data_IF_972611977248
#
_entry.id   IF_972611977248
#
_cell.length_a   1.000
_cell.length_b   1.000
_cell.length_c   1.000
_cell.angle_alpha   90.00
_cell.angle_beta   90.00
_cell.angle_gamma   90.00
#
_symmetry.space_group_name_H-M   'P 1'
#
loop_
_entity.id
_entity.type
_entity.pdbx_description
1 polymer ?
#
# COMPACT_ATOMS: atom_id res chain seq x y z
N UNK A 1 -25.23 -5.40 -24.86
CA UNK A 1 -24.92 -6.50 -26.40
C UNK A 1 -23.46 -5.99 -26.88
N UNK A 2 -23.05 -7.41 -26.66
CA UNK A 2 -22.18 -7.76 -26.53
C UNK A 2 -21.46 -8.12 -27.77
N UNK A 3 -19.93 -7.34 -28.54
CA UNK A 3 -19.26 -7.72 -29.59
C UNK A 3 -18.36 -8.28 -29.22
N UNK A 4 -17.99 -9.73 -29.62
CA UNK A 4 -17.15 -10.49 -30.09
C UNK A 4 -16.32 -10.95 -30.87
N UNK A 5 -15.28 -10.79 -31.56
CA UNK A 5 -14.42 -11.62 -32.51
C UNK A 5 -13.66 -12.63 -31.66
N UNK A 6 -13.94 -14.01 -32.38
CA UNK A 6 -13.47 -15.06 -31.70
C UNK A 6 -12.14 -15.42 -32.39
N UNK A 7 -10.53 -15.60 -31.92
CA UNK A 7 -9.70 -15.85 -32.22
C UNK A 7 -8.96 -16.97 -33.01
N UNK A 8 -10.60 -17.91 -33.17
CA UNK A 8 -10.30 -19.27 -33.91
C UNK A 8 -10.79 -18.83 -35.41
N UNK A 9 -11.54 -17.55 -35.44
CA UNK A 9 -12.08 -16.79 -36.83
C UNK A 9 -11.09 -16.83 -37.54
N UNK A 10 -10.40 -17.35 -38.71
CA UNK A 10 -9.20 -16.53 -39.45
C UNK A 10 -9.38 -15.38 -39.86
N UNK A 11 -8.63 -14.67 -39.61
CA UNK A 11 -8.17 -13.23 -40.08
C UNK A 11 -8.03 -13.26 -41.58
N UNK A 12 -7.97 -12.21 -42.31
CA UNK A 12 -7.66 -11.74 -43.37
C UNK A 12 -5.61 -11.77 -43.23
N UNK A 13 -4.90 -12.23 -43.76
CA UNK A 13 -3.45 -12.24 -43.35
C UNK A 13 -2.93 -10.40 -43.85
N UNK A 14 -2.69 -9.78 -42.25
CA UNK A 14 -2.38 -8.58 -42.81
C UNK A 14 -2.82 -7.72 -41.56
N UNK A 15 -2.28 -6.63 -40.92
CA UNK A 15 -2.38 -5.89 -39.94
C UNK A 15 -1.71 -4.56 -41.10
N UNK A 16 -3.09 -3.69 -41.41
CA UNK A 16 -2.79 -2.67 -42.41
C UNK A 16 -2.17 -1.83 -41.86
N UNK A 17 -0.77 -1.93 -42.05
CA UNK A 17 0.09 -0.79 -41.42
C UNK A 17 0.26 0.08 -42.69
N UNK A 18 0.75 1.11 -42.21
CA UNK A 18 1.29 1.97 -43.08
C UNK A 18 2.17 1.65 -44.47
N UNK A 19 2.16 2.22 -45.85
CA UNK A 19 2.77 1.46 -46.56
C UNK A 19 4.27 1.00 -46.16
N UNK A 20 5.05 -0.02 -45.66
CA UNK A 20 6.41 -0.47 -45.95
C UNK A 20 6.69 -0.78 -44.73
N UNK A 21 5.80 -0.55 -43.64
CA UNK A 21 5.89 -0.98 -42.25
C UNK A 21 5.73 -2.93 -41.86
N UNK A 22 6.30 -3.31 -41.87
CA UNK A 22 6.78 -5.21 -41.54
C UNK A 22 5.97 -5.39 -40.42
N UNK A 23 5.33 -5.91 -39.72
CA UNK A 23 5.65 -5.90 -37.88
C UNK A 23 6.58 -7.56 -37.62
N UNK A 24 7.58 -6.96 -37.10
CA UNK A 24 8.83 -8.13 -36.84
C UNK A 24 8.18 -9.52 -35.97
N UNK A 25 7.80 -10.32 -36.21
CA UNK A 25 7.49 -11.55 -35.66
C UNK A 25 8.17 -11.78 -34.93
N UNK A 26 9.69 -11.79 -34.35
CA UNK A 26 10.06 -12.02 -33.05
C UNK A 26 10.39 -10.80 -31.88
N UNK A 27 8.79 -9.87 -32.55
CA UNK A 27 8.82 -8.43 -31.20
C UNK A 27 8.22 -9.39 -30.19
N UNK A 28 8.58 -8.74 -28.43
CA UNK A 28 8.08 -9.20 -27.59
C UNK A 28 6.74 -8.94 -27.59
N UNK A 29 5.86 -8.25 -27.82
CA UNK A 29 4.76 -8.06 -28.28
C UNK A 29 3.66 -8.84 -29.26
N UNK A 30 4.33 -9.30 -30.13
CA UNK A 30 3.68 -10.14 -31.05
C UNK A 30 3.62 -11.46 -30.60
N UNK A 31 4.85 -12.11 -29.63
CA UNK A 31 4.72 -13.62 -29.03
C UNK A 31 4.13 -13.11 -28.16
N UNK A 32 4.03 -12.16 -27.80
CA UNK A 32 3.09 -12.37 -26.21
C UNK A 32 1.88 -12.67 -26.65
N UNK A 33 0.85 -11.64 -28.20
CA UNK A 33 -0.36 -12.31 -28.19
C UNK A 33 -0.46 -13.39 -28.52
N UNK A 34 0.09 -14.20 -29.07
CA UNK A 34 0.30 -15.84 -29.55
C UNK A 34 0.23 -16.69 -28.25
N UNK A 35 0.85 -16.40 -27.27
CA UNK A 35 0.41 -16.98 -25.86
C UNK A 35 -0.36 -16.62 -24.96
N UNK A 36 -0.91 -15.74 -25.40
CA UNK A 36 -2.60 -15.24 -24.32
C UNK A 36 -3.77 -16.17 -24.99
N UNK A 37 -4.34 -16.80 -23.96
CA UNK A 37 -5.63 -17.41 -23.74
C UNK A 37 -6.88 -16.54 -24.22
N UNK A 38 -7.02 -15.67 -24.96
CA UNK A 38 -7.55 -14.55 -25.32
C UNK A 38 -9.20 -15.03 -25.26
N UNK A 39 -9.71 -15.99 -25.93
CA UNK A 39 -10.75 -16.47 -25.49
C UNK A 39 -11.48 -16.73 -24.67
N UNK A 40 -10.45 -17.46 -23.55
CA UNK A 40 -11.18 -17.69 -22.31
C UNK A 40 -11.00 -16.36 -21.79
N UNK A 41 -9.93 -15.18 -21.67
CA UNK A 41 -10.25 -14.29 -21.11
C UNK A 41 -11.31 -13.04 -21.25
N UNK A 42 -11.66 -13.92 -22.49
CA UNK A 42 -13.03 -12.70 -23.61
C UNK A 42 -14.37 -13.26 -22.42
N UNK A 43 -14.21 -14.24 -22.23
CA UNK A 43 -15.47 -15.34 -21.74
C UNK A 43 -15.55 -14.89 -20.11
N UNK A 44 -14.30 -15.15 -19.57
CA UNK A 44 -15.01 -14.64 -17.87
C UNK A 44 -15.18 -13.11 -18.10
N UNK A 45 -14.38 -12.20 -18.68
CA UNK A 45 -15.07 -10.74 -19.07
C UNK A 45 -16.15 -10.76 -19.43
N UNK A 46 -16.90 -11.10 -20.45
CA UNK A 46 -18.17 -11.42 -20.63
C UNK A 46 -18.83 -11.83 -19.77
N UNK A 47 -19.09 -12.77 -18.67
CA UNK A 47 -20.17 -12.80 -17.68
C UNK A 47 -20.57 -12.01 -17.08
N UNK A 48 -19.52 -10.82 -16.86
CA UNK A 48 -19.72 -9.06 -15.97
C UNK A 48 -20.59 -8.70 -16.61
N UNK A 49 -20.91 -9.03 -17.71
CA UNK A 49 -21.66 -7.86 -18.70
C UNK A 49 -23.02 -8.45 -18.76
N UNK A 50 -23.91 -7.11 -19.63
CA UNK A 50 -25.47 -7.41 -19.27
C UNK A 50 -25.50 -8.13 -21.11
N UNK A 51 -26.20 -9.00 -21.26
CA UNK A 51 -26.05 -9.44 -22.87
C UNK A 51 -27.20 -8.51 -23.33
N UNK A 52 -28.55 -8.14 -22.81
CA UNK A 52 -29.54 -7.25 -23.43
C UNK A 52 -29.49 -6.14 -23.16
N UNK A 53 -29.42 -5.27 -22.17
CA UNK A 53 -28.84 -3.71 -21.68
C UNK A 53 -27.57 -2.82 -22.07
N UNK A 54 -28.32 -1.60 -22.62
CA UNK A 54 -26.49 -1.12 -21.93
C UNK A 54 -26.00 -0.56 -23.96
N UNK A 55 -24.96 0.09 -23.65
CA UNK A 55 -24.30 0.42 -24.71
C UNK A 55 -23.28 -0.36 -25.17
N UNK A 56 -23.43 -0.39 -26.35
CA UNK A 56 -22.33 -1.72 -27.04
C UNK A 56 -20.97 -2.03 -26.45
N UNK A 57 -20.26 -2.76 -25.47
CA UNK A 57 -19.54 -3.01 -25.15
C UNK A 57 -17.98 -2.94 -25.54
N UNK A 58 -16.74 -2.37 -25.81
CA UNK A 58 -15.31 -2.70 -26.82
C UNK A 58 -15.33 -3.91 -26.51
N UNK A 59 -14.63 -4.42 -27.32
CA UNK A 59 -14.03 -5.37 -27.90
C UNK A 59 -13.01 -6.11 -26.83
N UNK A 60 -13.15 -7.16 -25.79
CA UNK A 60 -12.96 -7.60 -24.68
C UNK A 60 -11.10 -7.71 -25.13
N UNK A 61 -10.68 -8.32 -26.31
CA UNK A 61 -9.14 -8.16 -26.31
C UNK A 61 -8.53 -6.76 -26.04
N UNK A 62 -9.17 -5.68 -26.87
CA UNK A 62 -8.21 -4.65 -26.53
C UNK A 62 -8.81 -3.95 -24.88
N UNK A 63 -9.81 -4.30 -24.21
CA UNK A 63 -9.60 -3.48 -22.73
C UNK A 63 -8.49 -4.49 -22.25
N UNK A 64 -8.19 -6.03 -22.47
CA UNK A 64 -7.78 -6.80 -21.64
C UNK A 64 -6.11 -6.43 -21.94
N UNK A 65 -5.82 -6.72 -22.96
CA UNK A 65 -4.77 -5.79 -23.63
C UNK A 65 -4.14 -4.76 -23.10
N UNK A 66 -5.23 -3.81 -23.25
CA UNK A 66 -4.84 -2.72 -22.62
C UNK A 66 -4.01 -2.39 -21.06
N UNK A 67 -4.92 -3.71 -20.17
CA UNK A 67 -4.76 -3.52 -18.58
C UNK A 67 -3.65 -4.65 -18.79
N UNK A 68 -3.19 -5.25 -19.51
CA UNK A 68 -2.06 -6.02 -19.49
C UNK A 68 -0.40 -5.21 -19.91
N UNK A 69 -0.76 -4.27 -20.98
CA UNK A 69 0.09 -3.38 -21.41
C UNK A 69 0.62 -2.61 -19.79
N UNK A 70 -0.34 -1.76 -19.59
CA UNK A 70 -0.67 -0.89 -18.19
C UNK A 70 0.08 -1.74 -17.15
N UNK A 71 0.03 -3.16 -16.84
CA UNK A 71 0.71 -3.30 -15.23
C UNK A 71 2.19 -3.90 -16.16
N UNK A 72 2.65 -4.16 -17.47
CA UNK A 72 3.59 -4.95 -17.57
C UNK A 72 4.77 -3.64 -17.85
N UNK A 73 4.78 -1.96 -18.48
CA UNK A 73 5.16 -1.13 -18.64
C UNK A 73 5.04 -0.27 -16.99
N UNK A 74 4.21 -0.47 -15.89
CA UNK A 74 4.11 0.19 -14.89
C UNK A 74 3.31 1.32 -14.93
N UNK A 75 2.54 1.94 -15.83
CA UNK A 75 2.50 3.18 -16.42
C UNK A 75 1.06 3.58 -16.22
N UNK A 76 0.81 5.13 -16.06
CA UNK A 76 -0.35 5.15 -15.36
C UNK A 76 -1.79 5.21 -16.90
N UNK A 77 -2.61 5.13 -16.57
CA UNK A 77 -4.09 5.13 -17.17
C UNK A 77 -3.98 5.59 -18.52
N UNK A 78 -3.76 6.74 -18.33
CA UNK A 78 -3.40 8.26 -19.81
C UNK A 78 -2.65 7.95 -20.69
N UNK A 79 -1.13 7.58 -19.70
CA UNK A 79 0.27 6.94 -20.36
C UNK A 79 0.45 5.65 -21.16
N UNK A 80 -0.79 5.04 -20.95
CA UNK A 80 -0.98 3.55 -21.11
C UNK A 80 -2.01 3.66 -22.65
N UNK A 81 -2.80 4.61 -22.95
CA UNK A 81 -3.64 5.04 -23.94
C UNK A 81 -2.58 5.72 -25.15
N UNK A 82 -2.19 6.51 -24.61
CA UNK A 82 -0.92 7.04 -25.58
C UNK A 82 -0.12 6.77 -26.39
N UNK A 83 0.70 5.51 -25.22
CA UNK A 83 1.52 4.58 -25.98
C UNK A 83 1.03 3.59 -26.87
N UNK A 84 -0.08 3.29 -26.60
CA UNK A 84 -1.03 2.66 -27.54
C UNK A 84 -1.44 2.99 -28.80
N UNK A 85 -1.44 4.44 -28.33
CA UNK A 85 -1.92 5.10 -29.86
C UNK A 85 -0.97 5.62 -30.74
N UNK A 86 1.06 5.48 -30.36
CA UNK A 86 1.94 5.94 -30.84
C UNK A 86 2.48 4.70 -31.15
N UNK A 87 2.27 3.01 -30.42
CA UNK A 87 2.89 1.78 -31.21
C UNK A 87 2.34 0.94 -31.84
N UNK A 88 2.35 0.77 -33.26
CA UNK A 88 1.49 -0.41 -33.90
C UNK A 88 2.32 -1.93 -33.17
N UNK A 89 2.89 -2.29 -32.67
CA UNK A 89 2.79 -3.26 -32.09
C UNK A 89 2.33 -3.42 -30.30
N UNK A 90 1.90 -2.26 -30.16
CA UNK A 90 0.89 -2.69 -29.08
C UNK A 90 -0.34 -2.45 -29.33
N UNK A 91 -1.11 -1.65 -30.46
CA UNK A 91 -1.70 -1.94 -31.35
C UNK A 91 -2.48 -3.04 -31.97
N UNK A 92 -1.50 -3.96 -32.33
CA UNK A 92 -1.45 -5.37 -32.87
C UNK A 92 -1.56 -6.16 -31.43
N UNK A 93 -1.08 -5.85 -30.67
CA UNK A 93 -1.24 -7.00 -29.65
C UNK A 93 -2.51 -6.65 -28.86
N UNK A 94 -3.29 -5.96 -28.90
CA UNK A 94 -4.57 -5.74 -28.37
C UNK A 94 -5.72 -6.01 -29.38
N UNK A 95 -5.11 -6.30 -30.88
CA UNK A 95 -5.98 -6.69 -31.78
C UNK A 95 -6.67 -5.81 -32.80
N UNK A 96 -6.22 -4.60 -32.61
CA UNK A 96 -6.63 -3.96 -33.67
C UNK A 96 -6.17 -4.55 -35.35
N UNK A 97 -7.16 -4.34 -36.47
CA UNK A 97 -7.30 -5.24 -37.80
C UNK A 97 -5.74 -4.12 -38.53
N UNK A 98 -5.27 -2.87 -38.15
CA UNK A 98 -4.82 -1.98 -38.86
C UNK A 98 -4.32 -0.69 -37.39
N UNK A 99 -2.76 -0.17 -37.84
CA UNK A 99 -2.87 1.28 -38.04
C UNK A 99 -3.62 2.34 -37.21
N UNK A 100 -4.38 2.75 -36.19
CA UNK A 100 -5.01 4.25 -36.20
C UNK A 100 -4.28 5.04 -35.54
N UNK A 101 -4.23 5.94 -35.48
CA UNK A 101 -3.42 7.17 -35.33
C UNK A 101 -4.17 7.61 -33.90
N UNK A 102 -5.66 7.52 -33.85
CA UNK A 102 -6.42 7.75 -32.41
C UNK A 102 -6.71 7.07 -31.60
N UNK A 103 -6.88 7.43 -30.14
CA UNK A 103 -7.02 6.49 -28.98
C UNK A 103 -7.88 5.58 -29.15
N UNK A 104 -7.65 4.70 -28.93
CA UNK A 104 -8.65 3.19 -28.96
C UNK A 104 -10.19 3.34 -27.99
N UNK A 105 -10.03 4.05 -27.04
CA UNK A 105 -11.01 4.47 -26.12
C UNK A 105 -10.16 5.65 -25.40
N UNK A 106 -11.27 6.61 -24.59
CA UNK A 106 -10.81 7.01 -23.25
C UNK A 106 -10.35 6.62 -22.25
N UNK A 107 -9.09 7.45 -21.54
CA UNK A 107 -8.32 6.62 -20.24
C UNK A 107 -9.34 6.43 -19.22
N UNK A 108 -10.45 7.26 -18.76
CA UNK A 108 -11.58 7.20 -18.07
C UNK A 108 -12.29 5.78 -18.17
N UNK A 109 -12.22 5.63 -19.21
CA UNK A 109 -12.78 3.95 -19.36
C UNK A 109 -12.32 2.17 -18.87
N UNK A 110 -10.89 3.34 -19.00
CA UNK A 110 -9.91 1.88 -18.13
C UNK A 110 -10.03 1.74 -17.03
N UNK A 111 -10.53 3.15 -16.35
CA UNK A 111 -10.27 2.98 -14.68
C UNK A 111 -11.90 2.38 -14.65
N UNK A 112 -13.22 2.63 -15.35
CA UNK A 112 -14.18 2.03 -15.17
C UNK A 112 -14.08 0.38 -15.33
N UNK A 113 -13.14 -0.41 -16.21
CA UNK A 113 -13.26 -1.56 -16.74
C UNK A 113 -11.98 -1.94 -15.34
N UNK A 114 -11.19 -1.80 -14.91
CA UNK A 114 -10.65 -2.05 -13.84
C UNK A 114 -11.18 -1.85 -12.32
N UNK A 115 -12.26 -1.42 -12.29
CA UNK A 115 -12.91 -1.16 -11.01
C UNK A 115 -14.06 -2.89 -11.41
N UNK A 116 -14.57 -2.71 -12.60
CA UNK A 116 -15.58 -3.52 -13.12
C UNK A 116 -15.12 -5.20 -13.08
N UNK A 117 -13.93 -5.50 -13.22
CA UNK A 117 -13.41 -6.90 -13.88
C UNK A 117 -13.11 -7.09 -11.97
N UNK A 118 -12.85 -6.96 -11.17
CA UNK A 118 -12.83 -6.58 -9.50
C UNK A 118 -11.75 -7.86 -9.53
N UNK A 119 -11.81 -8.10 -8.44
CA UNK A 119 -10.65 -9.53 -7.54
C UNK A 119 -11.26 -10.99 -8.31
N UNK A 120 -12.75 -11.30 -8.45
CA UNK A 120 -13.08 -12.51 -9.05
C UNK A 120 -12.66 -12.53 -10.15
N UNK A 121 -12.35 -11.78 -11.32
CA UNK A 121 -12.23 -12.22 -12.52
C UNK A 121 -10.82 -12.07 -13.09
N UNK A 122 -9.66 -11.20 -11.77
CA UNK A 122 -8.16 -11.28 -12.31
C UNK A 122 -7.69 -13.01 -11.59
N UNK A 123 -8.67 -12.97 -10.85
CA UNK A 123 -8.49 -14.70 -9.96
C UNK A 123 -8.09 -15.60 -11.09
N UNK A 124 -10.00 -15.84 -12.21
CA UNK A 124 -10.44 -16.28 -13.07
C UNK A 124 -9.55 -16.20 -14.27
N UNK A 125 -8.74 -15.09 -14.69
CA UNK A 125 -8.01 -14.53 -15.51
C UNK A 125 -6.17 -15.19 -15.22
N UNK A 126 -6.19 -14.93 -13.84
CA UNK A 126 -4.89 -15.99 -13.35
C UNK A 126 -4.56 -17.86 -13.26
N UNK A 127 -6.13 -18.49 -12.93
CA UNK A 127 -6.24 -19.63 -13.47
C UNK A 127 -6.21 -19.71 -15.19
N UNK A 128 -6.52 -19.30 -15.45
CA UNK A 128 -6.70 -20.03 -17.51
C UNK A 128 -5.44 -19.47 -17.65
N UNK A 129 -5.00 -18.40 -17.55
CA UNK A 129 -2.83 -18.15 -17.72
C UNK A 129 -2.13 -19.43 -17.37
N UNK A 130 -2.57 -20.03 -15.92
CA UNK A 130 -2.13 -21.01 -15.23
C UNK A 130 -2.07 -22.71 -15.88
N UNK A 131 -3.80 -22.59 -16.65
CA UNK A 131 -4.28 -23.46 -17.06
C UNK A 131 -3.87 -23.68 -18.53
N UNK A 132 -3.02 -23.08 -19.22
CA UNK A 132 -2.65 -22.48 -20.81
C UNK A 132 -0.71 -22.64 -20.26
N UNK A 133 -0.30 -22.63 -19.25
CA UNK A 133 0.61 -23.09 -18.89
C UNK A 133 1.38 -24.05 -18.63
N UNK A 134 0.80 -24.70 -17.66
CA UNK A 134 1.05 -25.95 -16.95
C UNK A 134 1.01 -27.36 -17.99
N UNK A 135 0.16 -27.36 -18.85
CA UNK A 135 0.21 -28.74 -19.66
C UNK A 135 1.58 -28.72 -20.26
N UNK A 136 2.29 -27.38 -19.99
CA UNK A 136 3.62 -27.49 -20.89
C UNK A 136 5.19 -27.78 -19.68
N UNK A 137 3.84 -27.72 -18.47
CA UNK A 137 4.62 -28.16 -17.37
C UNK A 137 3.92 -29.32 -16.31
N UNK A 138 3.93 -30.75 -17.05
CA UNK A 138 2.90 -31.61 -16.16
C UNK A 138 3.91 -32.39 -15.65
N UNK A 139 3.90 -32.50 -14.40
CA UNK A 139 4.16 -33.93 -12.84
C UNK A 139 5.08 -32.70 -12.56
N UNK A 140 4.64 -32.44 -11.18
CA UNK A 140 4.77 -32.62 -9.81
C UNK A 140 4.02 -32.06 -8.42
N UNK A 141 2.55 -33.12 -8.41
CA UNK A 141 1.72 -33.43 -7.58
C UNK A 141 2.48 -33.69 -5.74
N UNK A 142 1.87 -32.26 -4.74
CA UNK A 142 1.67 -33.19 -3.56
C UNK A 142 0.29 -32.04 -3.02
N UNK A 143 -0.50 -32.96 -2.77
CA UNK A 143 -1.79 -32.80 -2.75
C UNK A 143 -1.94 -33.11 -0.70
N UNK A 144 -2.92 -32.35 -0.29
CA UNK A 144 -3.75 -32.71 1.08
C UNK A 144 -4.22 -31.34 1.72
N UNK A 145 -5.03 -31.65 1.70
CA UNK A 145 -6.35 -31.72 2.38
C UNK A 145 -7.59 -31.13 3.33
N UNK A 146 -8.96 -31.21 2.67
CA UNK A 146 -10.30 -30.82 3.27
C UNK A 146 -10.44 -31.16 4.62
N UNK A 147 -10.85 -29.87 5.53
CA UNK A 147 -12.50 -30.70 5.97
C UNK A 147 -13.20 -29.87 6.59
N UNK A 148 -14.43 -29.58 6.47
CA UNK A 148 -15.57 -29.24 6.75
C UNK A 148 -16.38 -28.74 7.74
N UNK A 149 -16.99 -27.76 8.39
CA UNK A 149 -17.74 -27.85 9.33
C UNK A 149 -18.07 -27.77 10.80
N UNK A 150 -18.79 -26.43 11.16
CA UNK A 150 -19.95 -26.50 11.55
C UNK A 150 -20.26 -25.24 12.99
N UNK A 151 -21.33 -25.07 12.86
CA UNK A 151 -22.02 -23.41 13.71
C UNK A 151 -22.14 -23.81 15.14
N UNK A 152 -21.69 -23.70 15.97
CA UNK A 152 -23.37 -23.15 17.22
C UNK A 152 -23.66 -21.46 17.43
N UNK A 153 -24.75 -21.71 17.52
CA UNK A 153 -25.51 -20.11 17.96
C UNK A 153 -26.01 -20.55 19.48
N UNK A 154 -25.72 -19.74 20.46
CA UNK A 154 -26.77 -19.38 21.41
C UNK A 154 -26.74 -18.13 21.90
N UNK A 155 -28.19 -17.71 21.54
CA UNK A 155 -28.63 -16.31 22.42
C UNK A 155 -28.63 -16.41 24.35
N UNK A 156 -28.64 -15.58 24.94
CA UNK A 156 -29.22 -14.65 25.86
C UNK A 156 -29.01 -13.20 25.94
N UNK A 157 -29.94 -12.14 25.58
CA UNK A 157 -31.49 -11.96 26.16
C UNK A 157 -31.21 -11.43 27.84
N UNK A 158 -31.50 -10.26 28.38
CA UNK A 158 -32.50 -9.50 27.83
C UNK A 158 -31.85 -7.74 28.18
N UNK A 159 -32.66 -7.44 27.62
CA UNK A 159 -34.09 -6.40 27.77
C UNK A 159 -33.63 -5.34 29.28
N UNK A 160 -34.35 -4.24 29.57
CA UNK A 160 -34.46 -3.29 28.62
C UNK A 160 -34.48 -1.71 29.40
N UNK A 161 -34.75 -0.90 28.61
CA UNK A 161 -34.99 0.42 29.34
C UNK A 161 -34.23 1.54 29.79
N UNK A 162 -33.93 2.73 29.16
CA UNK A 162 -34.40 3.83 28.35
C UNK A 162 -34.29 4.74 29.47
N UNK A 163 -34.30 6.25 28.64
CA UNK A 163 -34.43 7.45 29.41
C UNK A 163 -34.28 8.52 30.21
N UNK A 164 -33.62 9.52 29.59
CA UNK A 164 -33.46 10.62 30.46
C UNK A 164 -32.20 11.44 30.71
N UNK A 165 -31.73 12.39 31.74
CA UNK A 165 -31.77 13.41 30.73
C UNK A 165 -31.18 15.54 31.06
N UNK A 166 -30.44 16.04 30.85
CA UNK A 166 -30.41 17.25 31.39
C UNK A 166 -28.65 17.34 32.64
N UNK A 167 -28.15 18.24 32.95
CA UNK A 167 -28.11 19.58 32.36
C UNK A 167 -27.39 20.62 33.05
N UNK A 168 -26.41 21.44 32.33
CA UNK A 168 -25.89 22.39 32.81
C UNK A 168 -24.52 22.15 33.67
N UNK A 169 -23.27 22.92 33.11
CA UNK A 169 -22.40 24.17 33.95
C UNK A 169 -21.54 23.64 35.06
N UNK A 170 -20.45 24.68 34.62
CA UNK A 170 -19.99 25.75 34.86
C UNK A 170 -18.20 25.53 34.63
N UNK A 171 -17.80 26.36 33.12
CA UNK A 171 -17.30 27.23 33.54
C UNK A 171 -16.41 28.02 34.51
N UNK A 172 -14.51 27.78 34.20
CA UNK A 172 -14.00 29.10 34.55
C UNK A 172 -12.75 29.20 33.75
N UNK A 173 -12.69 30.38 32.87
CA UNK A 173 -11.57 30.85 32.47
C UNK A 173 -10.69 32.00 33.18
N UNK A 174 -9.41 31.45 33.06
CA UNK A 174 -8.81 32.81 32.13
C UNK A 174 -7.28 32.30 32.42
N UNK A 175 -6.17 32.51 31.56
CA UNK A 175 -5.28 34.11 31.41
C UNK A 175 -4.90 33.69 30.13
N UNK A 176 -5.09 34.72 28.72
CA UNK A 176 -4.53 35.00 27.53
C UNK A 176 -3.88 36.04 27.49
N UNK A 177 -2.35 35.70 27.21
CA UNK A 177 -1.39 36.74 26.76
C UNK A 177 -1.89 37.25 25.13
N UNK A 178 -1.50 38.01 25.52
CA UNK A 178 -2.05 39.65 24.34
C UNK A 178 -0.85 39.35 23.32
N UNK A 179 -1.62 39.16 22.16
CA UNK A 179 -1.12 39.05 20.86
C UNK A 179 -2.31 39.80 19.73
N UNK A 180 -1.66 40.74 18.96
CA UNK A 180 -3.10 41.45 18.12
C UNK A 180 -3.68 40.27 17.30
N UNK A 181 -4.68 40.14 17.46
CA UNK A 181 -5.51 39.03 16.29
C UNK A 181 -6.01 39.39 15.36
N UNK A 182 -5.12 38.63 14.48
CA UNK A 182 -5.30 39.06 12.87
C UNK A 182 -6.82 38.00 12.75
N UNK A 183 -7.97 38.71 12.77
CA UNK A 183 -9.11 38.36 11.96
C UNK A 183 -9.06 38.08 10.22
N UNK A 184 -8.05 38.13 9.62
CA UNK A 184 -7.88 37.64 8.51
C UNK A 184 -8.22 36.39 8.22
N UNK A 185 -9.06 35.93 7.07
CA UNK A 185 -8.94 34.39 6.74
C UNK A 185 -7.77 34.34 5.59
N UNK A 186 -6.63 33.90 6.33
CA UNK A 186 -5.40 33.87 5.06
C UNK A 186 -5.19 32.78 4.35
N UNK A 187 -5.51 33.16 3.45
CA UNK A 187 -5.45 31.80 1.79
C UNK A 187 -4.31 31.33 2.13
N UNK A 188 -3.52 30.31 2.39
CA UNK A 188 -2.06 29.52 1.66
C UNK A 188 -2.62 28.83 0.65
N UNK A 189 -2.06 29.29 -0.81
CA UNK A 189 -2.00 27.95 -1.48
C UNK A 189 -0.92 26.82 -0.77
N UNK A 190 -1.49 25.46 -0.65
CA UNK A 190 -0.31 24.55 -0.86
C UNK A 190 0.04 23.62 -1.33
N UNK A 191 1.58 23.80 -1.97
CA UNK A 191 1.72 22.59 -2.64
C UNK A 191 2.32 21.71 -2.10
N UNK A 192 1.40 20.43 -2.56
CA UNK A 192 1.52 19.02 -1.90
C UNK A 192 2.47 17.81 -2.85
N UNK A 193 3.37 17.89 -2.59
CA UNK A 193 4.28 16.63 -3.53
C UNK A 193 4.56 15.25 -2.61
N UNK A 194 4.00 13.86 -3.79
CA UNK A 194 4.60 12.88 -3.62
C UNK A 194 5.46 12.58 -2.91
N UNK A 195 5.62 12.04 -1.45
CA UNK A 195 7.02 11.61 -0.56
C UNK A 195 7.17 10.22 -0.69
N UNK A 196 8.14 9.44 -0.96
CA UNK A 196 7.83 7.61 -0.87
C UNK A 196 8.49 7.52 0.68
N UNK A 197 7.54 7.49 1.24
CA UNK A 197 7.21 6.90 3.07
C UNK A 197 6.13 5.64 3.02
N UNK A 198 6.12 5.48 3.97
CA UNK A 198 5.12 4.26 4.27
C UNK A 198 4.39 5.02 5.00
N UNK A 199 2.98 4.55 4.61
CA UNK A 199 2.30 5.28 5.18
C UNK A 199 2.10 5.31 6.96
N UNK A 200 2.31 6.00 7.46
CA UNK A 200 2.52 6.43 9.18
C UNK A 200 1.82 5.93 10.13
N UNK A 201 1.82 4.52 10.90
CA UNK A 201 1.14 3.77 11.78
C UNK A 201 2.47 4.27 13.02
N UNK A 202 1.18 4.21 14.02
CA UNK A 202 2.32 4.41 15.10
C UNK A 202 2.75 3.19 15.72
N UNK A 203 1.93 1.87 15.59
CA UNK A 203 2.83 0.67 15.82
C UNK A 203 4.01 0.14 14.70
N UNK A 204 3.84 0.62 13.50
CA UNK A 204 4.88 0.32 12.47
C UNK A 204 5.89 1.94 12.81
N UNK A 205 5.79 2.80 13.21
CA UNK A 205 6.90 3.28 13.12
C UNK A 205 7.93 3.13 14.80
N UNK A 206 7.01 3.14 15.51
CA UNK A 206 7.68 2.40 16.76
C UNK A 206 8.58 1.17 16.50
N UNK A 207 7.90 0.11 16.09
CA UNK A 207 9.18 -1.05 15.70
C UNK A 207 10.11 -0.35 14.19
N UNK A 208 9.62 0.67 13.52
CA UNK A 208 11.41 1.00 12.96
C UNK A 208 12.03 1.55 13.99
N UNK A 209 11.05 2.79 14.65
CA UNK A 209 12.44 3.29 15.90
C UNK A 209 12.68 2.02 16.52
N UNK A 210 12.57 0.74 16.95
CA UNK A 210 12.95 -0.18 17.95
C UNK A 210 14.02 -0.72 16.92
N UNK A 211 13.79 -1.58 15.52
CA UNK A 211 14.97 -1.84 14.99
C UNK A 211 15.87 -1.08 14.74
N UNK A 212 15.69 0.22 14.51
CA UNK A 212 16.62 1.41 14.34
C UNK A 212 17.98 1.31 15.98
N UNK A 213 17.27 1.65 17.27
CA UNK A 213 17.86 1.09 18.03
C UNK A 213 18.49 0.58 18.44
N UNK A 214 18.38 -0.64 17.97
CA UNK A 214 18.91 -2.34 18.21
C UNK A 214 20.41 -2.10 17.41
N UNK A 215 20.11 -2.02 15.67
CA UNK A 215 21.47 -1.54 15.30
C UNK A 215 22.38 -0.51 16.09
N UNK A 216 21.84 0.74 16.33
CA UNK A 216 22.63 1.55 17.08
C UNK A 216 23.57 0.60 18.09
N UNK A 217 22.87 -0.13 18.87
CA UNK A 217 23.67 -0.90 20.39
C UNK A 217 24.17 -1.73 19.80
N UNK A 218 24.18 -2.20 18.31
CA UNK A 218 25.65 -3.24 17.69
C UNK A 218 26.41 -2.31 17.24
N UNK A 219 26.18 -1.30 16.25
CA UNK A 219 27.59 -0.35 15.87
C UNK A 219 28.36 0.48 17.23
N UNK A 220 27.23 0.92 18.24
CA UNK A 220 28.10 1.20 19.52
C UNK A 220 29.05 0.29 20.16
N UNK A 221 27.93 -0.85 19.77
CA UNK A 221 28.96 -1.97 21.04
C UNK A 221 30.11 -2.57 19.76
N UNK A 222 30.13 -2.63 18.96
CA UNK A 222 31.16 -3.30 17.55
C UNK A 222 32.86 -2.16 17.45
N UNK A 223 32.27 -0.90 17.49
CA UNK A 223 32.90 -0.11 17.57
C UNK A 223 33.69 0.46 19.05
N UNK A 224 32.86 -0.04 20.33
CA UNK A 224 33.65 0.22 21.62
C UNK A 224 34.71 -0.67 21.62
N UNK A 225 36.08 -0.41 21.94
CA UNK A 225 37.04 -0.06 22.32
C UNK A 225 37.14 -1.56 23.85
N UNK A 226 35.85 -1.62 23.45
CA UNK A 226 35.45 -2.73 24.85
C UNK A 226 35.36 -4.11 24.89
N UNK A 227 37.03 -4.96 24.42
CA UNK A 227 37.01 -6.53 23.97
C UNK A 227 36.04 -7.24 24.91
N UNK A 228 35.79 -6.86 26.28
CA UNK A 228 35.42 -7.30 27.39
C UNK A 228 34.40 -7.00 27.78
N UNK A 229 33.51 -6.00 27.59
CA UNK A 229 31.95 -5.98 28.18
C UNK A 229 31.00 -6.83 27.52
N UNK A 230 30.01 -7.58 27.85
CA UNK A 230 28.87 -8.13 27.78
C UNK A 230 27.89 -7.07 27.40
N UNK A 231 27.47 -7.50 25.84
CA UNK A 231 26.48 -6.38 24.91
C UNK A 231 24.87 -6.85 25.90
N UNK A 232 24.55 -5.64 25.81
CA UNK A 232 23.16 -5.42 26.80
C UNK A 232 22.15 -6.16 26.24
N UNK A 233 21.24 -6.86 26.95
CA UNK A 233 20.66 -7.79 26.40
C UNK A 233 19.38 -6.99 25.78
N UNK A 234 18.65 -7.01 24.22
CA UNK A 234 18.33 -6.95 23.85
C UNK A 234 16.63 -8.23 23.16
N UNK A 235 15.62 -7.79 23.42
CA UNK A 235 14.67 -8.58 23.29
C UNK A 235 14.38 -8.58 21.61
N UNK A 236 15.23 -8.73 20.81
CA UNK A 236 14.75 -8.62 19.18
C UNK A 236 13.95 -9.32 18.86
N UNK A 237 13.62 -10.96 19.35
CA UNK A 237 13.11 -11.83 18.72
C UNK A 237 11.74 -11.69 19.42
N UNK A 238 11.37 -11.81 20.31
CA UNK A 238 10.27 -10.98 21.87
C UNK A 238 9.51 -10.56 20.86
N UNK A 239 9.93 -9.29 20.67
CA UNK A 239 9.28 -7.63 20.41
C UNK A 239 9.22 -8.34 18.39
N UNK A 240 10.15 -8.55 18.06
CA UNK A 240 9.54 -9.06 16.65
C UNK A 240 8.24 -9.97 16.59
N UNK A 241 8.44 -11.11 17.41
CA UNK A 241 7.21 -12.02 17.25
C UNK A 241 6.14 -10.93 17.99
N UNK A 242 5.91 -10.51 19.07
CA UNK A 242 5.00 -9.52 19.49
C UNK A 242 4.54 -8.59 18.30
N UNK A 243 4.97 -7.77 17.47
CA UNK A 243 5.20 -7.08 16.03
C UNK A 243 4.20 -7.63 15.20
N UNK A 244 4.63 -8.82 14.83
CA UNK A 244 3.81 -10.02 13.68
C UNK A 244 3.29 -10.81 14.04
N UNK A 245 2.92 -10.90 15.27
CA UNK A 245 1.01 -11.54 16.07
C UNK A 245 0.25 -10.24 15.81
N UNK A 246 0.59 -8.97 16.00
CA UNK A 246 -0.55 -8.28 15.80
C UNK A 246 -0.87 -7.86 14.15
N UNK A 247 0.33 -7.53 13.42
CA UNK A 247 0.04 -7.19 12.13
C UNK A 247 -0.26 -8.06 11.23
N UNK A 248 -0.18 -9.54 11.71
CA UNK A 248 -0.96 -10.65 10.91
C UNK A 248 -2.52 -10.48 11.33
N UNK A 249 -2.72 -9.85 11.86
CA UNK A 249 -4.31 -9.79 12.39
C UNK A 249 -5.13 -9.07 11.35
N UNK A 250 -6.34 -9.07 10.54
CA UNK A 250 -6.95 -8.40 9.62
C UNK A 250 -7.47 -6.81 10.06
N UNK A 251 -8.33 -7.06 11.13
CA UNK A 251 -8.23 -6.30 11.85
C UNK A 251 -8.08 -6.12 13.70
N UNK A 252 -7.39 -5.30 14.24
CA UNK A 252 -6.85 -5.94 15.76
C UNK A 252 -7.58 -4.77 16.36
N UNK A 253 -8.48 -5.62 17.34
CA UNK A 253 -9.11 -4.43 18.43
C UNK A 253 -8.69 -3.63 18.93
N UNK A 254 -8.69 -2.51 19.06
CA UNK A 254 -8.44 -1.50 19.92
C UNK A 254 -7.70 -1.66 21.43
N UNK A 255 -7.82 -2.54 22.03
CA UNK A 255 -7.03 -3.01 23.34
C UNK A 255 -5.92 -3.83 23.09
N UNK A 256 -6.26 -4.32 21.92
CA UNK A 256 -5.14 -5.06 21.04
C UNK A 256 -3.48 -4.14 20.83
N UNK A 257 -4.35 -3.09 19.92
CA UNK A 257 -3.61 -2.28 19.21
C UNK A 257 -2.81 -1.79 20.38
N UNK A 258 -3.81 -1.46 21.64
CA UNK A 258 -3.08 0.04 22.55
C UNK A 258 -2.19 -1.24 23.47
N UNK A 259 -2.31 -2.82 23.29
CA UNK A 259 -1.43 -3.42 23.92
C UNK A 259 0.03 -3.69 23.81
N UNK A 260 0.25 -3.67 22.14
CA UNK A 260 1.22 -3.75 21.16
C UNK A 260 1.91 -2.80 21.08
N UNK A 261 1.22 -1.23 20.92
CA UNK A 261 2.08 -0.05 21.25
C UNK A 261 2.70 -0.04 22.80
N UNK A 262 2.22 -0.81 23.64
CA UNK A 262 2.65 -0.06 24.90
C UNK A 262 3.72 -1.19 25.11
N UNK A 263 3.88 -2.49 24.77
CA UNK A 263 4.72 -3.40 24.49
C UNK A 263 6.32 -2.49 24.00
N UNK A 264 5.73 -2.10 22.28
CA UNK A 264 7.05 -1.40 21.79
C UNK A 264 7.63 -0.09 22.07
N UNK A 265 6.64 0.69 23.05
CA UNK A 265 7.10 1.56 23.65
C UNK A 265 8.00 1.35 25.04
N UNK A 266 8.03 0.58 25.58
CA UNK A 266 8.78 -0.70 26.36
C UNK A 266 9.93 -1.06 26.13
N UNK A 267 10.13 -1.55 24.84
CA UNK A 267 11.49 -1.74 24.28
C UNK A 267 11.86 -0.96 23.69
N UNK A 268 11.55 0.32 23.24
CA UNK A 268 12.21 1.37 22.84
C UNK A 268 12.89 2.18 23.97
N UNK A 269 11.85 2.29 25.16
CA UNK A 269 12.45 2.57 26.15
C UNK A 269 13.91 2.00 26.52
N UNK A 270 14.12 1.10 26.99
CA UNK A 270 14.88 -0.10 27.20
C UNK A 270 16.10 0.05 26.41
N UNK A 271 16.16 0.21 24.78
CA UNK A 271 17.32 0.32 24.17
C UNK A 271 17.46 1.82 24.17
N UNK A 272 16.61 2.61 24.35
CA UNK A 272 17.05 4.25 24.22
C UNK A 272 18.13 4.46 25.61
N UNK A 273 18.03 4.02 26.96
CA UNK A 273 18.74 3.38 28.31
C UNK A 273 19.84 3.32 28.32
N UNK A 274 19.93 2.19 27.22
CA UNK A 274 21.55 1.38 27.31
C UNK A 274 21.81 2.28 26.05
N UNK A 275 21.55 2.94 24.97
CA UNK A 275 22.09 3.92 24.07
C UNK A 275 23.05 4.98 25.21
N UNK A 276 21.98 5.85 25.70
CA UNK A 276 22.60 6.77 26.92
C UNK A 276 23.11 5.98 27.55
N UNK A 277 23.06 5.38 28.27
CA UNK A 277 24.46 4.39 29.22
C UNK A 277 25.48 4.62 28.60
N UNK A 278 25.67 4.01 27.09
CA UNK A 278 26.54 3.44 26.18
C UNK A 278 27.35 4.95 25.83
N UNK A 279 26.63 5.99 25.82
CA UNK A 279 27.20 7.46 25.42
C UNK A 279 27.95 7.94 26.36
N UNK A 280 27.41 7.83 27.77
CA UNK A 280 27.98 8.45 29.12
C UNK A 280 29.53 7.94 28.96
N UNK A 281 29.72 7.01 28.63
CA UNK A 281 31.37 6.11 28.39
C UNK A 281 31.61 7.07 27.68
N UNK A 282 31.91 7.90 26.83
CA UNK A 282 32.43 8.09 25.88
C UNK A 282 33.39 9.41 26.28
N UNK A 283 34.20 9.70 25.85
CA UNK A 283 34.79 11.29 26.25
C UNK A 283 34.39 12.39 25.52
N UNK A 284 34.01 13.29 26.34
CA UNK A 284 33.23 14.90 25.60
C UNK A 284 34.38 15.44 24.90
N UNK A 285 33.71 15.40 23.89
CA UNK A 285 34.40 16.51 22.37
C UNK A 285 35.24 15.43 21.79
N UNK A 286 34.88 14.09 21.65
CA UNK A 286 34.84 12.66 20.76
C UNK A 286 34.03 12.39 19.70
N UNK A 287 33.91 12.44 18.32
CA UNK A 287 32.85 12.13 17.55
C UNK A 287 32.36 10.58 17.73
N UNK A 288 31.27 10.90 17.58
CA UNK A 288 30.04 9.48 18.43
C UNK A 288 30.25 8.46 16.97
N UNK A 289 30.81 7.40 17.70
CA UNK A 289 31.45 5.89 16.22
C UNK A 289 30.17 5.89 15.83
N UNK A 290 29.24 6.44 15.25
CA UNK A 290 27.83 6.38 14.57
C UNK A 290 28.27 6.81 13.08
N UNK A 291 27.66 6.37 12.18
CA UNK A 291 27.67 6.98 10.30
C UNK A 291 26.40 8.24 10.48
N UNK A 292 26.96 9.20 10.27
CA UNK A 292 25.90 10.53 10.49
C UNK A 292 24.56 9.70 10.01
N UNK A 293 24.59 9.18 8.73
CA UNK A 293 23.00 8.99 8.70
C UNK A 293 21.92 8.10 9.89
N UNK A 294 22.66 7.39 10.52
CA UNK A 294 22.21 6.62 11.67
C UNK A 294 22.45 7.76 12.91
N UNK A 295 23.10 8.30 12.93
CA UNK A 295 23.31 9.59 14.05
C UNK A 295 21.65 10.82 14.02
N UNK A 296 21.60 11.05 12.87
CA UNK A 296 20.38 11.53 12.60
C UNK A 296 19.25 11.03 12.97
N UNK A 297 19.11 9.81 13.09
CA UNK A 297 17.64 9.00 12.68
C UNK A 297 17.53 9.22 14.38
N UNK A 298 18.75 8.85 15.12
CA UNK A 298 19.03 8.70 16.65
C UNK A 298 18.59 9.88 17.41
N UNK A 299 18.94 11.05 16.57
CA UNK A 299 18.28 12.07 17.30
C UNK A 299 16.64 12.32 17.65
N UNK A 300 16.42 11.98 16.58
CA UNK A 300 14.16 11.81 15.84
C UNK A 300 14.15 10.80 17.21
N UNK A 301 14.47 9.90 17.69
CA UNK A 301 14.01 8.44 18.42
C UNK A 301 13.62 8.84 19.79
N UNK A 302 14.30 9.82 20.68
CA UNK A 302 14.20 10.36 21.72
C UNK A 302 12.43 11.64 21.86
N UNK A 303 12.63 11.82 20.62
CA UNK A 303 11.54 13.18 20.67
C UNK A 303 9.98 12.08 19.82
N UNK A 304 9.92 10.84 18.92
CA UNK A 304 9.24 10.21 18.65
C UNK A 304 8.88 9.36 19.92
N UNK A 305 9.84 8.47 21.40
CA UNK A 305 9.12 8.49 22.18
C UNK A 305 7.95 9.54 22.74
N UNK A 306 8.71 10.48 23.36
CA UNK A 306 8.01 11.32 24.04
C UNK A 306 6.72 11.67 23.45
N UNK A 307 6.52 12.04 22.32
CA UNK A 307 4.97 12.01 21.31
C UNK A 307 4.36 10.94 21.03
N UNK A 308 4.93 9.57 21.39
CA UNK A 308 4.14 8.51 21.11
C UNK A 308 3.57 8.06 22.54
N UNK A 309 4.59 8.28 23.88
CA UNK A 309 4.14 8.33 24.97
C UNK A 309 3.09 9.16 25.33
N UNK A 310 3.34 10.09 25.27
CA UNK A 310 2.07 11.47 25.62
C UNK A 310 0.63 10.68 25.52
N UNK A 311 0.75 10.45 23.78
CA UNK A 311 -0.80 9.86 22.84
C UNK A 311 -1.42 8.76 23.91
N UNK A 312 -0.29 7.82 23.92
CA UNK A 312 -0.78 6.68 24.43
C UNK A 312 -1.01 6.81 25.80
N UNK A 313 -0.59 8.00 27.02
CA UNK A 313 -0.94 8.25 28.51
C UNK A 313 -2.26 9.46 28.21
N UNK A 314 -2.28 9.89 27.46
CA UNK A 314 -3.20 10.80 27.10
C UNK A 314 -4.60 10.09 26.60
N UNK A 315 -4.67 8.99 25.92
CA UNK A 315 -5.40 8.42 24.65
C UNK A 315 -6.12 9.36 23.79
N UNK A 316 -4.82 10.33 22.72
CA UNK A 316 -4.92 11.39 22.63
C UNK A 316 -4.74 10.52 20.92
N UNK A 317 -5.10 10.90 20.05
CA UNK A 317 -4.62 10.61 18.41
C UNK A 317 -3.45 11.93 17.85
N UNK A 318 -4.29 13.44 18.02
CA UNK A 318 -3.02 14.18 17.89
C UNK A 318 -2.03 14.65 18.74
N UNK A 319 -1.36 14.76 17.99
CA UNK A 319 0.10 15.89 18.66
C UNK A 319 0.39 16.56 17.61
N UNK A 320 0.72 18.15 18.17
CA UNK A 320 1.74 18.98 16.99
C UNK A 320 2.76 18.79 16.57
N UNK A 321 2.86 18.94 15.46
CA UNK A 321 4.05 18.22 15.01
C UNK A 321 4.71 17.04 15.13
N UNK A 322 3.51 16.21 14.77
CA UNK A 322 3.76 14.94 14.79
C UNK A 322 4.62 14.17 13.72
N UNK A 323 5.72 13.30 14.56
CA UNK A 323 6.71 12.54 13.34
C UNK A 323 6.09 11.34 12.37
N UNK A 324 6.17 11.71 11.73
CA UNK A 324 5.60 10.75 10.76
C UNK A 324 6.49 9.41 10.13
N UNK A 325 7.82 9.94 9.86
CA UNK A 325 8.79 9.14 9.28
C UNK A 325 10.40 9.84 9.96
N UNK A 326 11.01 8.15 10.12
CA UNK A 326 12.16 8.69 11.09
C UNK A 326 13.05 9.54 10.06
N UNK A 327 13.15 8.50 8.56
CA UNK A 327 14.54 9.22 7.66
C UNK A 327 13.91 10.64 7.52
N UNK A 328 12.59 11.09 7.41
CA UNK A 328 12.23 12.09 6.90
C UNK A 328 11.45 13.14 8.25
N UNK A 329 11.48 13.58 9.49
CA UNK A 329 10.63 14.50 10.33
C UNK A 329 10.19 15.94 10.23
N UNK A 330 10.62 15.81 8.71
CA UNK A 330 9.99 17.89 8.68
C UNK A 330 8.73 17.26 7.91
N UNK A 331 8.44 15.97 7.44
CA UNK A 331 7.11 15.82 6.33
C UNK A 331 6.07 16.38 7.33
N UNK A 332 5.33 16.65 6.44
CA UNK A 332 4.01 16.77 7.36
C UNK A 332 2.80 16.31 6.70
N UNK A 333 1.86 14.94 6.60
CA UNK A 333 1.44 14.29 5.38
C UNK A 333 0.30 15.71 5.82
N UNK A 334 -0.60 15.85 4.22
CA UNK A 334 -1.87 16.44 4.59
C UNK A 334 -2.90 15.23 4.39
N UNK A 335 -3.68 15.22 5.04
CA UNK A 335 -5.14 14.23 4.97
C UNK A 335 -5.61 14.69 3.85
N UNK A 336 -5.46 13.73 2.35
CA UNK A 336 -6.62 13.74 1.33
C UNK A 336 -8.18 12.88 1.70
N UNK A 337 -8.60 14.10 2.37
CA UNK A 337 -10.19 14.27 2.59
C UNK A 337 -11.03 14.60 1.56
N UNK A 338 -11.60 13.60 1.32
CA UNK A 338 -12.82 14.19 0.21
C UNK A 338 -14.01 14.41 1.16
N UNK A 339 -14.95 15.50 0.83
CA UNK A 339 -15.87 15.95 1.89
C UNK A 339 -16.94 15.10 2.38
N UNK A 340 -16.91 14.76 3.76
CA UNK A 340 -18.27 13.60 4.04
C UNK A 340 -17.62 12.28 4.51
N UNK A 341 -15.75 12.19 4.37
CA UNK A 341 -15.77 10.66 4.57
C UNK A 341 -14.63 10.62 5.69
N UNK A 342 -15.00 10.29 6.71
CA UNK A 342 -14.29 10.04 8.36
C UNK A 342 -13.15 9.06 7.79
N UNK A 343 -11.88 9.69 7.47
CA UNK A 343 -10.30 8.74 7.48
C UNK A 343 -10.28 8.60 8.26
N UNK A 344 -10.14 7.13 8.80
CA UNK A 344 -9.45 6.85 10.47
C UNK A 344 -8.80 7.81 11.71
#
# INVERSE_FOLDING_TARGET
MIRYVSQKQLPLEGFDTPPGMILDPTNRWVKLRDCIPWDELSESYYKTLCSNLGRPAKDAGIVIGAVIIKHKLSVSDEETVEQIRENPYLQYFIGLKGFQAQAPFASSLLVEIRKRMGQTVFDEFHEAIIETVEPRRTKKSFKASDDDNDGNDVSNSGDTGSNDAGTAMEADQSLADELPRNHGKLILDATVAEQAIRYPTDLGLLNEARELSERIIDELHAKSNRAQKKKPRTYREIARKAYLSLVKLRRPSSRKRRAGIRQQLQFLQRNLKHIEEMLTEYPHGTPIPIPNGLLRRYWVLPHLYQQQYKMYKTNTRRCDDRIVSISQPYIRPIIRGKPGKTVE
#
